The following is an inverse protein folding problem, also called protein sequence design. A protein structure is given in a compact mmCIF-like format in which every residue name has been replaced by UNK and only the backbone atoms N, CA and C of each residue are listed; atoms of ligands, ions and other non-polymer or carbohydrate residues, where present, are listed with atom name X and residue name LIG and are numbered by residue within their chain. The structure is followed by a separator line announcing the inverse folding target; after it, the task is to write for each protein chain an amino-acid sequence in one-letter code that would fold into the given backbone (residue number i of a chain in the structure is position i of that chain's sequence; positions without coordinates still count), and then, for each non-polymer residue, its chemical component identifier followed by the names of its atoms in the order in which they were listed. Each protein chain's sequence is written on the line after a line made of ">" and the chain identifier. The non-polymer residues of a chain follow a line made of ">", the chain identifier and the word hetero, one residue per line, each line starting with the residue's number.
data_IF_524995302792
#
_entry.id   IF_524995302792
#
_cell.length_a   1.000
_cell.length_b   1.000
_cell.length_c   1.000
_cell.angle_alpha   90.00
_cell.angle_beta   90.00
_cell.angle_gamma   90.00
#
_symmetry.space_group_name_H-M   'P 1'
#
loop_
_entity.id
_entity.type
_entity.pdbx_description
1 polymer ?
#
# COMPACT_ATOMS: atom_id res chain seq x y z
N UNK A 1 -6.51 -28.28 6.00
CA UNK A 1 -6.24 -27.85 4.73
C UNK A 1 -6.54 -28.56 3.56
N UNK A 2 -6.89 -29.55 2.88
CA UNK A 2 -6.90 -29.85 1.63
C UNK A 2 -8.43 -29.57 1.50
N UNK A 3 -9.16 -29.67 2.38
CA UNK A 3 -10.57 -29.35 2.42
C UNK A 3 -11.12 -27.90 1.89
N UNK A 4 -10.24 -26.98 2.18
CA UNK A 4 -10.20 -25.62 2.00
C UNK A 4 -9.75 -25.51 -0.06
N UNK A 5 -8.96 -26.24 -0.07
CA UNK A 5 -8.79 -25.78 -0.74
C UNK A 5 -9.77 -26.50 -2.81
N UNK A 6 -10.36 -27.47 -2.12
CA UNK A 6 -11.63 -27.53 -2.93
C UNK A 6 -12.32 -26.47 -3.08
N UNK A 7 -12.45 -25.85 -1.73
CA UNK A 7 -13.53 -24.65 -2.03
C UNK A 7 -12.57 -23.28 -2.74
N UNK A 8 -11.36 -23.24 -2.92
CA UNK A 8 -10.79 -22.21 -3.29
C UNK A 8 -10.64 -22.45 -5.10
N UNK A 9 -10.73 -23.69 -5.45
CA UNK A 9 -10.83 -23.94 -7.21
C UNK A 9 -12.31 -23.99 -7.37
N UNK A 10 -13.33 -24.06 -6.35
CA UNK A 10 -14.65 -24.02 -6.70
C UNK A 10 -15.17 -22.49 -6.85
N UNK A 11 -14.07 -21.70 -6.22
CA UNK A 11 -14.27 -20.06 -6.15
C UNK A 11 -15.52 -20.52 -4.85
N UNK A 12 -15.74 -21.01 -4.30
CA UNK A 12 -17.05 -20.96 -2.81
C UNK A 12 -17.03 -19.47 -2.13
N UNK A 13 -18.07 -18.68 -2.27
CA UNK A 13 -18.38 -17.62 -0.85
C UNK A 13 -17.75 -17.96 -0.01
N UNK A 14 -17.89 -16.60 0.82
CA UNK A 14 -16.85 -16.54 1.80
C UNK A 14 -17.70 -17.36 3.32
N UNK A 15 -18.29 -17.51 3.27
CA UNK A 15 -19.75 -17.96 4.33
C UNK A 15 -18.99 -19.81 4.12
N UNK A 16 -18.69 -20.73 3.10
CA UNK A 16 -18.50 -21.60 3.13
C UNK A 16 -17.32 -21.90 4.03
N UNK A 17 -16.56 -20.91 3.47
CA UNK A 17 -14.79 -21.63 4.26
C UNK A 17 -14.79 -21.31 5.61
N UNK A 18 -14.15 -22.39 6.52
CA UNK A 18 -13.68 -22.36 7.92
C UNK A 18 -12.26 -22.74 8.12
N UNK A 19 -12.26 -21.47 9.06
CA UNK A 19 -10.74 -21.48 9.83
C UNK A 19 -11.06 -23.15 10.83
N UNK A 20 -10.54 -23.75 11.24
CA UNK A 20 -10.81 -25.27 12.10
C UNK A 20 -9.13 -24.70 13.45
N UNK A 21 -10.10 -25.28 14.35
CA UNK A 21 -8.99 -25.23 15.39
C UNK A 21 -9.31 -26.67 16.04
N UNK A 22 -8.03 -27.22 16.70
CA UNK A 22 -8.14 -28.68 16.98
C UNK A 22 -6.93 -28.22 18.32
N UNK A 23 -7.15 -29.44 19.32
CA UNK A 23 -6.27 -30.35 20.36
C UNK A 23 -6.35 -31.27 20.18
N UNK A 24 -5.64 -32.31 20.19
CA UNK A 24 -5.59 -33.63 20.31
C UNK A 24 -5.33 -34.17 21.82
N UNK A 25 -4.69 -33.36 22.74
CA UNK A 25 -4.55 -33.81 24.34
C UNK A 25 -6.20 -33.68 24.60
N UNK A 26 -7.10 -32.75 24.23
CA UNK A 26 -8.49 -32.79 24.95
C UNK A 26 -8.79 -33.25 23.05
N UNK A 27 -9.87 -34.48 23.13
CA UNK A 27 -10.77 -34.85 21.90
C UNK A 27 -11.36 -33.36 21.65
N UNK A 28 -11.26 -32.40 21.26
CA UNK A 28 -11.79 -30.85 20.88
C UNK A 28 -11.29 -30.44 19.65
N UNK A 29 -12.43 -30.59 18.89
CA UNK A 29 -12.55 -29.70 17.63
C UNK A 29 -13.65 -28.61 17.76
N UNK A 30 -13.12 -27.54 16.70
CA UNK A 30 -14.13 -26.34 16.92
C UNK A 30 -13.43 -25.78 15.52
N UNK A 31 -14.54 -24.83 15.00
CA UNK A 31 -14.34 -24.37 13.72
C UNK A 31 -15.10 -22.97 13.94
N UNK A 32 -14.70 -21.74 13.23
CA UNK A 32 -15.02 -20.65 12.95
C UNK A 32 -15.48 -19.90 11.33
N UNK A 33 -15.91 -19.04 10.95
CA UNK A 33 -16.04 -18.36 9.86
C UNK A 33 -14.92 -17.69 9.81
N UNK A 34 -14.54 -17.43 9.04
CA UNK A 34 -13.41 -16.36 8.63
C UNK A 34 -14.21 -14.68 8.89
N UNK A 35 -13.45 -13.86 8.91
CA UNK A 35 -14.24 -12.52 8.95
C UNK A 35 -13.70 -11.79 7.73
N UNK A 36 -14.50 -10.95 7.27
CA UNK A 36 -14.72 -9.96 5.99
C UNK A 36 -13.35 -9.28 6.40
N UNK A 37 -12.22 -9.23 5.23
CA UNK A 37 -11.68 -7.55 5.28
C UNK A 37 -12.36 -6.37 5.79
N UNK A 38 -11.10 -5.80 6.54
CA UNK A 38 -11.57 -4.12 7.58
C UNK A 38 -12.28 -3.55 6.01
N UNK A 39 -13.07 -3.07 5.95
CA UNK A 39 -13.29 -1.59 5.25
C UNK A 39 -12.64 -0.35 6.12
N UNK A 40 -11.85 0.35 5.26
CA UNK A 40 -11.70 1.64 5.88
C UNK A 40 -11.96 2.72 4.55
N UNK A 41 -12.28 3.81 5.12
CA UNK A 41 -12.80 5.07 3.91
C UNK A 41 -12.04 6.04 4.06
N UNK A 42 -12.15 6.68 3.11
CA UNK A 42 -10.85 8.33 3.27
C UNK A 42 -11.73 8.80 2.53
N UNK A 43 -11.64 10.23 2.80
CA UNK A 43 -12.31 11.32 1.76
C UNK A 43 -11.68 12.13 0.98
N UNK A 44 -12.48 11.99 0.08
CA UNK A 44 -11.61 12.75 -1.00
C UNK A 44 -11.54 14.51 -2.04
N UNK A 45 -10.64 15.40 -2.07
CA UNK A 45 -11.52 15.75 -2.82
C UNK A 45 -11.76 15.98 -4.23
N UNK A 46 -12.96 16.54 -4.07
CA UNK A 46 -13.79 16.65 -5.48
C UNK A 46 -13.98 15.27 -6.39
N UNK A 47 -14.16 14.57 -5.53
CA UNK A 47 -14.41 12.50 -5.75
C UNK A 47 -14.65 11.92 -4.80
N UNK A 48 -15.48 10.82 -5.01
CA UNK A 48 -15.85 9.93 -4.18
C UNK A 48 -15.09 9.31 -3.27
N UNK A 49 -15.67 9.21 -2.08
CA UNK A 49 -14.49 8.53 -1.47
C UNK A 49 -14.19 7.00 -1.52
N UNK A 50 -12.55 7.28 -0.72
CA UNK A 50 -12.35 5.82 -1.20
C UNK A 50 -12.48 4.94 -0.59
N UNK A 51 -12.89 3.45 -0.36
CA UNK A 51 -13.04 2.93 0.33
C UNK A 51 -11.99 1.06 -0.09
N UNK A 52 -11.56 1.04 0.63
CA UNK A 52 -10.31 0.10 0.38
C UNK A 52 -9.89 -0.70 1.63
N UNK A 53 -9.33 -2.12 1.36
CA UNK A 53 -9.09 -2.76 2.34
C UNK A 53 -7.52 -3.32 2.12
N UNK A 54 -7.28 -4.16 3.33
CA UNK A 54 -6.01 -4.52 3.16
C UNK A 54 -5.27 -5.19 2.08
N UNK A 55 -6.19 -5.99 1.01
CA UNK A 55 -6.11 -6.38 -0.29
C UNK A 55 -5.58 -5.21 -1.45
N UNK A 56 -6.23 -4.04 -1.07
CA UNK A 56 -6.08 -2.91 -2.32
C UNK A 56 -4.78 -2.54 -2.86
N UNK A 57 -4.45 -2.14 -3.70
CA UNK A 57 -3.06 -1.34 -3.94
C UNK A 57 -3.44 -0.51 -4.92
N UNK A 58 -2.71 0.85 -5.11
CA UNK A 58 -2.48 1.91 -6.18
C UNK A 58 -1.43 1.13 -6.99
N UNK A 59 -1.72 1.21 -8.26
CA UNK A 59 -0.53 1.34 -9.30
C UNK A 59 -0.28 2.15 -10.03
N UNK A 60 1.10 2.57 -10.15
CA UNK A 60 1.28 3.56 -11.25
C UNK A 60 2.84 3.47 -12.39
N UNK A 61 2.56 3.97 -13.45
CA UNK A 61 3.37 3.74 -13.80
C UNK A 61 4.44 4.82 -13.77
N UNK A 62 5.56 4.77 -13.08
CA UNK A 62 6.39 5.72 -12.55
C UNK A 62 7.87 5.98 -13.04
N UNK A 63 7.87 5.02 -14.79
CA UNK A 63 9.49 5.03 -15.48
C UNK A 63 9.89 7.07 -15.83
N UNK A 64 11.29 6.74 -15.21
CA UNK A 64 12.20 8.09 -14.97
C UNK A 64 11.28 9.19 -14.23
N UNK A 65 9.78 9.00 -13.49
CA UNK A 65 9.30 9.86 -12.57
C UNK A 65 9.72 10.80 -11.64
N UNK A 66 10.36 11.15 -11.50
CA UNK A 66 10.60 12.81 -10.51
C UNK A 66 9.78 12.38 -9.39
N UNK A 67 10.40 12.91 -8.10
CA UNK A 67 9.08 13.04 -6.65
C UNK A 67 8.14 13.72 -6.47
N UNK A 68 8.68 14.97 -7.34
CA UNK A 68 7.55 16.10 -7.33
C UNK A 68 6.42 15.87 -8.50
N UNK A 69 6.99 14.87 -9.91
CA UNK A 69 5.98 14.46 -10.85
C UNK A 69 5.16 13.53 -9.68
N UNK A 70 5.47 12.54 -9.04
CA UNK A 70 4.97 11.52 -8.46
C UNK A 70 3.67 12.10 -7.32
N UNK A 71 4.18 13.41 -6.58
CA UNK A 71 3.11 13.97 -5.62
C UNK A 71 2.30 14.67 -6.36
N UNK A 72 2.13 15.50 -7.53
CA UNK A 72 1.56 15.97 -8.04
C UNK A 72 0.58 14.85 -8.93
N UNK A 73 0.61 13.78 -9.61
CA UNK A 73 0.16 12.99 -10.46
C UNK A 73 -0.69 12.17 -9.46
N UNK A 74 -0.22 11.68 -8.32
CA UNK A 74 -0.85 11.28 -7.17
C UNK A 74 -2.04 11.89 -6.35
N UNK A 75 -1.75 12.90 -6.58
CA UNK A 75 -2.71 14.07 -5.97
C UNK A 75 -3.75 14.52 -7.36
N UNK A 76 -3.42 14.34 -8.34
CA UNK A 76 -4.25 14.71 -10.25
C UNK A 76 -5.43 13.50 -9.41
N UNK A 77 -4.51 11.78 -9.71
CA UNK A 77 -5.45 11.08 -9.75
C UNK A 77 -6.58 10.27 -8.58
N UNK A 78 -6.18 11.06 -7.08
CA UNK A 78 -6.29 10.33 -6.51
C UNK A 78 -7.23 11.15 -5.17
N UNK A 79 -7.06 12.59 -5.64
CA UNK A 79 -7.60 13.56 -4.96
C UNK A 79 -6.90 13.58 -3.90
N UNK A 80 -5.94 13.04 -3.29
CA UNK A 80 -5.29 13.00 -1.77
C UNK A 80 -3.65 13.64 -1.65
N UNK A 81 -3.47 14.52 -1.36
CA UNK A 81 -2.32 15.09 -0.55
C UNK A 81 -1.06 14.02 0.38
N UNK A 82 -0.04 13.25 -0.42
CA UNK A 82 0.89 13.19 0.16
C UNK A 82 1.73 13.31 1.20
N UNK A 83 1.64 12.73 2.51
CA UNK A 83 2.90 14.01 3.55
C UNK A 83 3.76 13.04 3.81
N UNK A 84 3.71 11.70 3.39
CA UNK A 84 5.15 10.95 3.68
C UNK A 84 4.84 9.35 2.60
N UNK A 85 6.06 9.29 2.48
CA UNK A 85 6.25 8.07 1.53
C UNK A 85 7.68 7.48 2.02
N UNK A 86 7.20 5.55 2.29
CA UNK A 86 8.12 5.01 3.08
C UNK A 86 8.46 3.72 1.80
N UNK A 87 9.85 3.54 1.94
CA UNK A 87 10.19 2.01 1.54
C UNK A 87 10.58 1.22 2.46
N UNK A 88 9.56 0.29 2.87
CA UNK A 88 10.39 -0.88 3.67
C UNK A 88 10.38 0.00 5.46
N UNK A 89 11.59 0.09 5.91
CA UNK A 89 12.13 1.27 7.05
C UNK A 89 12.63 2.35 6.60
N UNK A 90 12.93 2.73 5.24
CA UNK A 90 13.17 3.99 4.75
C UNK A 90 12.51 4.83 4.87
N UNK A 91 12.22 6.14 4.96
CA UNK A 91 11.69 7.60 4.58
C UNK A 91 12.46 8.45 3.46
N UNK A 92 11.27 8.54 3.13
CA UNK A 92 12.00 8.69 1.52
C UNK A 92 11.75 9.92 1.06
N UNK A 93 10.35 10.42 1.71
CA UNK A 93 9.96 12.00 1.93
C UNK A 93 8.85 12.02 3.08
N UNK A 94 8.67 13.05 3.61
CA UNK A 94 7.91 13.59 4.69
C UNK A 94 8.02 15.13 4.38
N UNK A 95 6.73 15.80 4.67
CA UNK A 95 6.62 17.11 4.91
C UNK A 95 7.35 18.13 5.59
N UNK A 96 7.33 17.66 6.70
CA UNK A 96 8.17 17.99 7.74
C UNK A 96 9.80 18.05 8.03
N UNK A 97 10.17 17.75 6.98
CA UNK A 97 11.91 17.47 6.40
C UNK A 97 12.04 18.75 6.26
N UNK A 98 13.37 19.17 6.51
CA UNK A 98 13.86 20.93 6.23
C UNK A 98 13.57 20.69 5.05
N UNK A 99 13.76 21.98 4.68
CA UNK A 99 13.43 22.82 3.34
C UNK A 99 14.54 22.30 2.34
N UNK A 100 15.73 22.42 2.55
CA UNK A 100 16.88 22.11 1.86
C UNK A 100 17.04 20.32 1.20
N UNK A 101 16.51 19.58 2.37
CA UNK A 101 16.98 17.74 2.25
C UNK A 101 15.39 17.85 1.13
N UNK A 102 14.42 18.46 1.42
CA UNK A 102 13.17 18.35 0.73
C UNK A 102 13.51 18.82 -0.82
N UNK A 103 14.29 19.78 -1.02
CA UNK A 103 14.28 20.36 -2.54
C UNK A 103 15.34 19.72 -3.06
N UNK A 104 16.62 19.22 -2.45
CA UNK A 104 17.35 18.33 -2.79
C UNK A 104 16.52 16.40 -3.34
N UNK A 105 15.76 16.52 -2.88
CA UNK A 105 15.17 15.28 -2.83
C UNK A 105 13.85 15.72 -4.03
N UNK A 106 13.52 16.73 -4.30
CA UNK A 106 12.35 16.60 -4.88
C UNK A 106 12.71 16.50 -6.81
N UNK A 107 13.52 16.47 -7.48
CA UNK A 107 14.27 16.26 -8.22
C UNK A 107 14.78 15.21 -8.54
N UNK A 108 15.11 14.54 -7.64
CA UNK A 108 15.57 12.91 -7.99
C UNK A 108 14.25 11.83 -8.02
N UNK A 109 14.37 10.78 -8.95
CA UNK A 109 13.30 9.60 -9.50
C UNK A 109 13.49 9.22 -8.37
N UNK A 110 12.05 8.28 -7.74
CA UNK A 110 11.50 7.60 -6.93
C UNK A 110 12.13 6.08 -7.33
N UNK A 111 12.92 5.57 -8.13
CA UNK A 111 14.44 4.63 -8.00
C UNK A 111 15.22 5.37 -7.27
N UNK A 112 15.89 6.49 -7.97
CA UNK A 112 16.86 7.42 -7.64
C UNK A 112 17.16 7.24 -5.40
N UNK A 113 15.70 7.59 -5.22
CA UNK A 113 15.43 7.85 -3.80
C UNK A 113 15.74 7.09 -2.86
N UNK A 114 15.45 5.63 -3.29
CA UNK A 114 15.46 4.48 -2.37
C UNK A 114 16.40 3.84 -2.88
N UNK A 115 17.62 4.19 -3.72
CA UNK A 115 19.05 4.15 -4.24
C UNK A 115 20.05 4.88 -3.01
N UNK A 116 19.76 5.97 -2.95
CA UNK A 116 20.31 6.88 -2.47
C UNK A 116 20.05 7.13 -0.79
N UNK A 117 18.66 7.50 -0.61
CA UNK A 117 18.25 7.80 0.50
C UNK A 117 17.93 6.49 1.64
N UNK A 118 17.33 5.21 0.28
CA UNK A 118 16.85 3.98 1.16
C UNK A 118 18.36 3.42 1.48
N UNK A 119 18.89 3.65 0.90
CA UNK A 119 20.40 2.69 0.53
C UNK A 119 20.47 0.89 0.66
N UNK A 120 19.36 1.29 -0.25
CA UNK A 120 18.88 -0.09 -1.18
C UNK A 120 19.42 -0.34 -2.43
N UNK A 121 20.08 -1.75 -2.68
CA UNK A 121 20.37 -2.24 -3.80
C UNK A 121 19.09 -2.87 -4.46
N UNK A 122 18.81 -2.49 -5.59
CA UNK A 122 17.75 -3.15 -6.25
C UNK A 122 18.17 -3.96 -7.60
N UNK A 123 18.03 -4.95 -7.34
CA UNK A 123 17.96 -6.00 -8.63
C UNK A 123 17.55 -4.97 -10.40
N UNK A 124 18.14 -5.48 -11.07
CA UNK A 124 18.64 -4.76 -12.52
C UNK A 124 17.03 -5.74 -13.25
N UNK A 125 16.97 -6.96 -12.38
CA UNK A 125 15.42 -7.82 -12.75
C UNK A 125 14.21 -7.01 -12.49
N UNK A 126 14.32 -6.44 -11.50
CA UNK A 126 13.16 -5.88 -10.40
C UNK A 126 12.92 -4.55 -11.11
N UNK A 127 11.38 -4.14 -11.42
CA UNK A 127 10.82 -3.38 -12.09
C UNK A 127 9.43 -2.60 -11.51
N UNK A 128 8.92 -3.60 -10.51
CA UNK A 128 8.61 -3.04 -9.08
C UNK A 128 8.63 -2.37 -8.21
N UNK A 129 8.40 -1.54 -7.19
CA UNK A 129 8.64 -0.97 -6.32
C UNK A 129 7.20 -1.32 -5.20
N UNK A 130 7.53 -1.31 -3.80
CA UNK A 130 6.42 -0.86 -3.28
C UNK A 130 6.55 -0.25 -2.36
N UNK A 131 5.42 1.18 -2.02
CA UNK A 131 5.50 2.24 -1.02
C UNK A 131 4.41 2.38 -0.08
N UNK A 132 4.69 2.31 0.76
CA UNK A 132 3.75 3.14 2.28
C UNK A 132 4.05 4.20 1.57
N UNK A 133 2.45 4.99 1.52
CA UNK A 133 2.17 6.45 1.73
C UNK A 133 1.03 6.53 2.83
N UNK A 134 1.40 7.96 3.73
CA UNK A 134 0.32 8.55 4.31
C UNK A 134 -0.31 10.10 3.80
N UNK A 135 -1.56 9.75 3.77
CA UNK A 135 -1.79 11.18 3.12
C UNK A 135 -2.71 12.41 4.06
N UNK A 136 -3.17 13.47 3.43
CA UNK A 136 -4.23 14.01 3.96
C UNK A 136 -5.21 13.91 3.51
N UNK A 137 -6.60 13.65 4.06
CA UNK A 137 -7.69 13.89 2.84
C UNK A 137 -8.39 15.16 2.89
N UNK A 138 -9.15 15.44 2.55
CA UNK A 138 -10.08 16.50 2.27
C UNK A 138 -10.74 17.41 3.74
N UNK A 139 -10.37 16.83 4.12
CA UNK A 139 -11.02 17.13 6.11
C UNK A 139 -9.66 17.71 6.81
N UNK A 140 -8.79 18.24 6.13
CA UNK A 140 -6.97 17.74 6.95
C UNK A 140 -6.50 17.45 7.60
N UNK A 141 -7.34 15.64 7.83
CA UNK A 141 -6.85 15.16 8.28
C UNK A 141 -5.72 13.55 7.64
N UNK A 142 -4.78 13.24 8.76
CA UNK A 142 -4.10 12.53 8.17
C UNK A 142 -4.06 11.00 8.15
N UNK A 143 -4.73 10.31 7.07
CA UNK A 143 -4.89 9.20 6.71
C UNK A 143 -3.90 8.01 6.38
N UNK A 144 -4.18 6.49 6.84
CA UNK A 144 -3.64 5.74 5.91
C UNK A 144 -4.50 5.46 4.12
N UNK A 145 -3.59 4.88 3.58
CA UNK A 145 -3.81 4.46 2.08
C UNK A 145 -3.47 3.39 1.95
N UNK A 146 -3.80 2.54 0.88
CA UNK A 146 -3.07 1.37 0.42
C UNK A 146 -1.88 1.56 0.34
N UNK A 147 -0.86 0.61 -0.17
CA UNK A 147 0.28 0.37 -0.49
C UNK A 147 0.66 0.91 -2.25
N UNK A 148 1.07 1.33 -2.89
CA UNK A 148 1.35 1.97 -4.23
C UNK A 148 2.47 0.58 -4.64
N UNK A 149 2.41 0.16 -5.62
CA UNK A 149 3.03 -0.79 -6.55
C UNK A 149 3.76 0.22 -7.70
N UNK A 150 4.56 0.83 -7.60
CA UNK A 150 5.06 1.89 -9.01
C UNK A 150 6.30 1.08 -9.43
N UNK A 151 6.02 1.12 -11.30
CA UNK A 151 6.86 0.80 -11.88
C UNK A 151 7.89 1.58 -11.99
N UNK A 152 9.04 1.26 -12.46
CA UNK A 152 10.23 2.36 -11.95
C UNK A 152 11.28 1.92 -12.93
N UNK A 153 10.79 0.78 -14.16
CA UNK A 153 11.53 0.26 -15.25
C UNK A 153 10.70 -0.73 -15.84
#
# INVERSE_FOLDING_TARGET
>A
MCLEVYKILQDKPLEEYRHSYFNLALPFFTSASPIKAVENKVIRSEMEPLVWTLWDKFELDCVEMSLQSFLAEFKRQHGLEVNMIMFGKSLLYAEFLNKKKMQERMSLTLLDLVLIVGKVTIPISENKLILSLTCTDADDLDVEVPDIIVRVR
#
